data_IF_298013363532
#
_entry.id   IF_298013363532
#
_cell.length_a   1.000
_cell.length_b   1.000
_cell.length_c   1.000
_cell.angle_alpha   90.00
_cell.angle_beta   90.00
_cell.angle_gamma   90.00
#
_symmetry.space_group_name_H-M   'P 1'
#
loop_
_entity.id
_entity.type
_entity.pdbx_description
1 polymer ?
#
# COMPACT_ATOMS: atom_id res chain seq x y z
N UNK A 1 11.15 -41.41 -1.70
CA UNK A 1 9.66 -40.63 -2.50
C UNK A 1 8.86 -40.07 -1.82
N UNK A 2 8.43 -41.04 -1.13
CA UNK A 2 7.10 -40.55 -0.36
C UNK A 2 6.90 -39.66 0.40
N UNK A 3 7.56 -39.65 0.85
CA UNK A 3 8.05 -38.36 1.91
C UNK A 3 8.11 -37.05 0.90
N UNK A 4 9.21 -37.46 0.24
CA UNK A 4 9.07 -35.53 -0.40
C UNK A 4 7.97 -35.14 -1.30
N UNK A 5 7.28 -36.37 -1.90
CA UNK A 5 6.02 -35.65 -2.18
C UNK A 5 5.11 -35.48 -1.05
N UNK A 6 5.07 -35.81 -0.09
CA UNK A 6 3.99 -35.25 0.91
C UNK A 6 4.36 -33.87 1.49
N UNK A 7 5.50 -33.88 1.54
CA UNK A 7 6.07 -32.49 2.01
C UNK A 7 5.90 -31.32 0.84
N UNK A 8 6.06 -31.17 -0.63
CA UNK A 8 5.58 -30.55 -1.30
C UNK A 8 4.51 -30.28 -1.62
N UNK A 9 3.08 -31.06 -1.17
CA UNK A 9 1.93 -31.20 -1.61
C UNK A 9 1.72 -30.27 0.19
N UNK A 10 2.16 -30.46 1.49
CA UNK A 10 1.57 -29.65 2.41
C UNK A 10 2.65 -27.93 1.94
N UNK A 11 3.32 -27.93 1.22
CA UNK A 11 3.70 -26.82 0.99
C UNK A 11 3.52 -25.85 -0.22
N UNK A 12 2.72 -26.41 -0.73
CA UNK A 12 1.53 -26.06 -1.91
C UNK A 12 0.10 -25.67 -1.39
N UNK A 13 0.09 -26.05 -0.50
CA UNK A 13 -1.52 -25.62 0.16
C UNK A 13 -1.46 -24.63 1.12
N UNK A 14 0.23 -24.59 1.81
CA UNK A 14 0.87 -23.57 2.08
C UNK A 14 0.63 -21.89 1.45
N UNK A 15 1.25 -22.47 0.03
CA UNK A 15 1.37 -21.07 -0.55
C UNK A 15 0.03 -20.51 -1.37
N UNK A 16 -1.17 -21.98 -1.41
CA UNK A 16 -2.68 -21.63 -1.66
C UNK A 16 -3.22 -20.35 -0.63
N UNK A 17 -3.07 -20.79 0.57
CA UNK A 17 -3.39 -20.02 2.27
C UNK A 17 -2.99 -17.94 1.24
N UNK A 18 -3.71 -17.88 0.20
CA UNK A 18 -3.78 -16.20 0.30
C UNK A 18 -4.55 -15.58 1.50
N UNK A 19 -4.21 -14.27 1.52
CA UNK A 19 -4.64 -13.17 2.62
C UNK A 19 -6.26 -13.84 2.79
N UNK A 20 -6.86 -14.88 4.13
CA UNK A 20 -7.79 -15.08 4.21
C UNK A 20 -8.49 -14.01 4.21
N UNK A 21 -9.89 -13.43 4.42
CA UNK A 21 -10.80 -12.80 4.53
C UNK A 21 -11.19 -12.66 6.07
N UNK A 22 -10.84 -11.65 6.88
CA UNK A 22 -11.61 -12.12 8.33
C UNK A 22 -12.44 -11.40 8.39
N UNK A 23 -13.01 -11.71 9.49
CA UNK A 23 -14.45 -11.29 9.68
C UNK A 23 -14.61 -10.02 10.58
N UNK A 24 -15.14 -8.85 9.78
CA UNK A 24 -14.96 -7.89 10.76
C UNK A 24 -15.46 -7.34 11.79
N UNK A 25 -14.48 -6.94 12.65
CA UNK A 25 -14.54 -7.12 14.19
C UNK A 25 -15.11 -5.10 14.23
N UNK A 26 -16.35 -5.22 14.51
CA UNK A 26 -16.75 -4.15 14.39
C UNK A 26 -16.52 -3.20 15.70
N UNK A 27 -16.71 -3.45 17.20
CA UNK A 27 -15.58 -2.80 17.86
C UNK A 27 -14.40 -2.12 17.76
N UNK A 28 -13.31 -2.71 16.58
CA UNK A 28 -12.61 -1.94 16.81
C UNK A 28 -11.88 -1.18 15.28
N UNK A 29 -13.09 -0.58 14.83
CA UNK A 29 -13.78 0.02 13.81
C UNK A 29 -14.45 1.57 14.64
N UNK A 30 -13.45 2.61 13.95
CA UNK A 30 -14.21 3.80 14.33
C UNK A 30 -15.61 4.10 14.19
N UNK A 31 -16.14 4.50 15.44
CA UNK A 31 -17.44 3.84 15.64
C UNK A 31 -18.23 5.23 14.72
N UNK A 32 -17.74 6.21 14.22
CA UNK A 32 -17.92 7.24 13.23
C UNK A 32 -18.22 6.53 11.45
N UNK A 33 -17.64 5.53 11.56
CA UNK A 33 -17.52 5.00 10.19
C UNK A 33 -18.47 3.44 10.31
N UNK A 34 -19.22 3.62 9.45
CA UNK A 34 -19.93 2.15 9.09
C UNK A 34 -20.00 1.79 7.95
N UNK A 35 -18.78 0.59 8.03
CA UNK A 35 -18.11 0.02 6.90
C UNK A 35 -19.49 -0.75 5.81
N UNK A 36 -19.37 -0.56 4.61
CA UNK A 36 -20.80 -1.12 4.18
C UNK A 36 -20.10 -2.13 3.15
N UNK A 37 -21.30 -3.20 2.44
CA UNK A 37 -20.55 -4.22 1.26
C UNK A 37 -20.11 -3.46 0.19
N UNK A 38 -19.29 -4.12 -0.12
CA UNK A 38 -18.83 -3.30 -1.53
C UNK A 38 -18.19 -2.15 -0.96
N UNK A 39 -17.67 -2.14 -0.62
CA UNK A 39 -16.59 -0.32 -0.20
C UNK A 39 -15.67 -0.90 0.17
N UNK A 40 -14.37 -0.13 -0.32
CA UNK A 40 -12.99 -0.11 -0.06
C UNK A 40 -12.74 1.38 0.66
N UNK A 41 -11.82 1.04 1.60
CA UNK A 41 -11.55 2.14 2.24
C UNK A 41 -10.05 2.33 2.49
N UNK A 42 -9.39 3.68 1.80
CA UNK A 42 -7.79 3.82 1.93
C UNK A 42 -7.33 4.60 3.14
N UNK A 43 -6.33 3.93 3.39
CA UNK A 43 -5.98 4.16 4.60
C UNK A 43 -4.11 4.62 4.46
N UNK A 44 -3.40 5.53 4.88
CA UNK A 44 -2.07 5.20 5.54
C UNK A 44 -1.61 5.24 7.15
N UNK A 45 -0.94 4.38 6.97
CA UNK A 45 -0.48 4.06 8.41
C UNK A 45 1.29 4.22 8.03
N UNK A 46 1.46 5.10 9.07
CA UNK A 46 2.97 5.89 9.68
C UNK A 46 3.95 5.33 10.14
N UNK A 47 3.48 4.14 11.24
CA UNK A 47 4.16 3.38 11.97
C UNK A 47 4.89 2.49 10.79
N UNK A 48 4.15 2.18 9.66
CA UNK A 48 4.49 1.17 8.89
C UNK A 48 4.84 1.66 7.71
N UNK A 49 5.16 2.46 7.13
CA UNK A 49 5.31 3.60 6.05
C UNK A 49 4.40 2.40 4.95
N UNK A 50 3.11 2.59 4.99
CA UNK A 50 2.14 1.54 4.18
C UNK A 50 0.95 2.20 3.67
N UNK A 51 0.45 2.39 2.51
CA UNK A 51 -0.80 2.47 2.20
C UNK A 51 -1.53 1.06 1.76
N UNK A 52 -2.73 1.58 2.97
CA UNK A 52 -3.36 -0.05 2.94
C UNK A 52 -5.47 -0.04 2.50
N UNK A 53 -5.26 -0.51 1.88
CA UNK A 53 -6.70 -1.08 1.56
C UNK A 53 -7.66 -2.09 1.98
N UNK A 54 -8.59 -1.79 2.82
CA UNK A 54 -9.83 -2.44 3.47
C UNK A 54 -10.95 -2.67 2.32
N UNK A 55 -10.83 -3.72 1.61
CA UNK A 55 -12.57 -4.34 1.33
C UNK A 55 -13.08 -4.99 1.89
N UNK A 56 -14.27 -4.35 2.02
CA UNK A 56 -15.64 -4.89 2.90
C UNK A 56 -16.20 -5.49 1.74
N UNK A 57 -16.52 -6.75 2.35
CA UNK A 57 -17.80 -7.69 1.05
C UNK A 57 -18.73 -8.32 1.96
N UNK A 58 -20.00 -9.04 1.58
CA UNK A 58 -20.31 -10.08 2.59
C UNK A 58 -20.36 -11.12 2.14
N UNK A 59 -19.95 -12.64 3.12
CA UNK A 59 -19.71 -13.81 2.80
C UNK A 59 -20.48 -14.44 3.82
N UNK A 60 -21.57 -15.31 3.13
CA UNK A 60 -22.41 -16.19 4.24
C UNK A 60 -23.14 -15.29 5.13
N UNK A 61 -23.81 -14.25 4.76
CA UNK A 61 -24.57 -12.90 5.55
C UNK A 61 -23.01 -12.35 6.98
N UNK A 62 -22.07 -12.51 6.72
CA UNK A 62 -21.52 -11.67 7.76
C UNK A 62 -20.27 -10.99 6.74
N UNK A 63 -19.68 -9.47 7.16
CA UNK A 63 -19.09 -8.76 6.72
C UNK A 63 -17.59 -9.12 7.28
N UNK A 64 -17.10 -9.61 5.91
CA UNK A 64 -15.73 -9.66 5.99
C UNK A 64 -14.89 -8.83 5.31
N UNK A 65 -13.54 -8.55 5.73
CA UNK A 65 -12.51 -7.88 5.39
C UNK A 65 -11.01 -8.55 4.83
N UNK A 66 -10.92 -7.98 3.40
CA UNK A 66 -10.00 -8.39 2.96
C UNK A 66 -9.23 -7.19 2.86
N UNK A 67 -7.26 -7.03 2.77
CA UNK A 67 -6.62 -6.28 2.91
C UNK A 67 -5.38 -6.07 1.69
N UNK A 68 -5.51 -5.27 1.53
CA UNK A 68 -3.80 -4.84 0.26
C UNK A 68 -3.36 -3.83 0.26
N UNK A 69 -2.22 -3.49 -0.05
CA UNK A 69 -1.69 -2.29 -0.10
C UNK A 69 -0.43 -2.30 -0.97
N UNK A 70 0.90 -1.07 -0.20
CA UNK A 70 2.11 -0.67 -1.02
C UNK A 70 2.66 -0.01 0.21
N UNK A 71 3.80 -0.37 0.67
CA UNK A 71 4.63 -0.30 1.06
C UNK A 71 5.45 1.12 0.85
N UNK A 72 5.96 2.03 1.37
CA UNK A 72 6.53 3.01 1.06
C UNK A 72 8.11 2.62 0.99
N UNK A 73 9.14 3.40 -0.75
CA UNK A 73 10.29 2.78 -0.72
C UNK A 73 11.34 3.57 1.14
N UNK A 74 12.02 3.15 1.81
CA UNK A 74 12.91 2.95 2.12
C UNK A 74 13.57 4.01 2.72
N UNK A 75 14.29 4.27 0.94
CA UNK A 75 14.83 5.56 1.06
C UNK A 75 14.55 6.94 -0.43
N UNK A 76 13.80 7.91 -0.70
CA UNK A 76 14.00 8.47 -1.78
C UNK A 76 14.47 9.23 -1.55
N UNK A 77 15.69 9.87 -2.49
CA UNK A 77 16.42 10.65 -2.14
C UNK A 77 15.71 11.72 -3.50
N UNK A 78 16.26 12.95 -2.84
CA UNK A 78 15.84 14.06 -3.54
C UNK A 78 16.30 14.56 -5.17
N UNK A 79 17.33 14.16 -5.40
CA UNK A 79 17.86 13.87 -6.66
C UNK A 79 16.64 12.67 -7.69
N UNK A 80 16.68 11.77 -7.22
CA UNK A 80 15.15 10.63 -7.88
C UNK A 80 14.64 11.09 -7.86
N UNK A 81 13.47 12.00 -6.79
CA UNK A 81 12.69 12.20 -6.92
C UNK A 81 12.01 13.20 -8.41
N UNK A 82 13.12 13.77 -9.01
CA UNK A 82 13.44 14.70 -10.04
C UNK A 82 13.50 14.02 -11.30
N UNK A 83 14.39 12.69 -11.22
CA UNK A 83 15.04 11.94 -12.37
C UNK A 83 13.58 10.75 -12.44
N UNK A 84 12.93 10.68 -11.47
CA UNK A 84 11.93 9.42 -11.93
C UNK A 84 10.42 10.34 -11.43
N UNK A 85 10.51 11.16 -11.94
CA UNK A 85 9.08 11.99 -12.07
C UNK A 85 8.15 11.96 -10.74
N UNK A 86 8.53 11.07 -10.04
CA UNK A 86 7.84 11.13 -8.73
C UNK A 86 7.60 12.20 -7.95
N UNK A 87 8.20 13.58 -7.90
CA UNK A 87 8.69 14.88 -7.42
C UNK A 87 7.08 15.46 -8.01
N UNK A 88 7.65 15.28 -9.52
CA UNK A 88 6.39 16.15 -10.35
C UNK A 88 4.49 16.02 -9.91
N UNK A 89 4.76 14.23 -9.61
CA UNK A 89 3.30 13.44 -9.40
C UNK A 89 2.78 13.92 -8.16
N UNK A 90 3.77 13.85 -7.01
CA UNK A 90 3.71 14.48 -5.40
C UNK A 90 2.85 16.08 -5.49
N UNK A 91 3.76 16.59 -6.56
CA UNK A 91 3.04 18.01 -6.35
C UNK A 91 2.01 18.25 -7.27
N UNK A 92 1.74 17.16 -8.01
CA UNK A 92 0.52 17.41 -9.18
C UNK A 92 -1.00 16.55 -8.17
N UNK A 93 -0.54 15.89 -7.38
CA UNK A 93 -1.65 14.91 -6.48
C UNK A 93 -1.94 15.63 -5.24
N UNK A 94 -1.00 16.69 -5.03
CA UNK A 94 -1.04 17.85 -3.41
C UNK A 94 -1.43 19.19 -3.77
N UNK A 95 -1.99 19.01 -5.12
CA UNK A 95 -1.76 20.82 -6.19
C UNK A 95 -0.70 21.60 -5.02
N UNK A 96 0.18 21.01 -5.17
CA UNK A 96 1.60 21.84 -4.32
C UNK A 96 2.20 21.75 -3.10
N UNK A 97 1.49 20.78 -2.34
CA UNK A 97 1.07 21.16 -1.09
C UNK A 97 2.53 20.00 -0.41
N UNK A 98 3.18 19.47 -1.03
CA UNK A 98 4.23 17.87 -0.52
C UNK A 98 4.77 18.05 -1.37
N UNK A 99 6.30 17.75 -0.98
CA UNK A 99 7.25 17.49 -1.95
C UNK A 99 8.13 16.12 -1.64
N UNK A 100 7.47 15.17 -0.12
CA UNK A 100 7.59 14.13 0.13
C UNK A 100 6.10 13.12 -0.51
N UNK A 101 6.34 11.97 -0.32
CA UNK A 101 5.67 10.91 -0.35
C UNK A 101 4.54 10.94 0.76
N UNK A 102 5.50 11.08 2.58
CA UNK A 102 4.55 11.22 3.37
C UNK A 102 3.86 11.97 3.93
N UNK A 103 4.35 13.39 3.36
CA UNK A 103 4.02 14.52 3.26
C UNK A 103 2.91 14.89 2.48
N UNK A 104 2.66 13.89 1.73
CA UNK A 104 1.51 13.66 0.63
C UNK A 104 0.59 13.02 0.90
N UNK A 105 0.49 11.76 1.74
CA UNK A 105 -0.30 11.38 2.23
C UNK A 105 -0.60 11.69 3.81
N UNK A 106 -0.09 12.53 4.73
CA UNK A 106 -0.15 13.41 5.42
C UNK A 106 -1.43 14.29 5.35
N UNK A 107 -1.17 15.09 3.80
CA UNK A 107 -1.57 16.23 3.57
C UNK A 107 -3.35 15.92 3.39
N UNK A 108 -3.14 14.72 2.69
CA UNK A 108 -4.41 14.30 1.94
C UNK A 108 -5.43 13.67 3.68
N UNK A 109 -4.71 12.96 4.19
CA UNK A 109 -5.44 12.54 5.40
C UNK A 109 -6.13 13.68 6.30
N UNK A 110 -5.27 15.23 5.74
CA UNK A 110 -5.79 16.06 6.98
C UNK A 110 -7.30 16.49 5.88
N UNK A 111 -6.98 16.29 4.91
CA UNK A 111 -8.26 17.08 3.62
C UNK A 111 -9.63 15.65 3.94
N UNK A 112 -9.25 14.60 5.11
CA UNK A 112 -10.11 13.53 5.36
C UNK A 112 -10.59 13.79 6.66
N UNK A 113 -9.99 14.96 7.28
CA UNK A 113 -10.23 14.91 9.13
C UNK A 113 -9.66 14.31 10.17
N UNK A 114 -8.28 13.96 9.62
CA UNK A 114 -7.40 12.52 10.20
C UNK A 114 -7.88 12.07 10.83
N UNK A 115 -8.93 11.40 10.57
CA UNK A 115 -10.30 10.00 10.67
C UNK A 115 -8.97 9.25 10.72
N UNK A 116 -9.51 8.09 11.90
CA UNK A 116 -8.82 6.96 11.83
C UNK A 116 -9.67 5.70 11.87
N UNK A 117 -9.17 4.53 10.76
CA UNK A 117 -10.15 3.92 10.34
C UNK A 117 -10.48 2.90 11.62
N UNK A 118 -9.26 2.35 12.21
CA UNK A 118 -9.43 1.84 13.75
C UNK A 118 -9.50 2.15 15.02
N UNK A 119 -10.22 2.32 16.11
CA UNK A 119 -9.81 2.66 17.21
C UNK A 119 -8.13 2.51 17.75
N UNK A 120 -7.87 3.51 18.30
CA UNK A 120 -6.70 3.59 18.89
C UNK A 120 -5.30 3.19 18.60
N UNK A 121 -5.86 3.30 16.79
CA UNK A 121 -4.41 3.41 15.84
C UNK A 121 -4.30 4.29 14.89
N UNK A 122 -3.44 4.26 14.13
CA UNK A 122 -2.97 5.76 13.62
C UNK A 122 -2.93 4.88 12.15
N UNK A 123 -4.00 4.49 11.64
CA UNK A 123 -4.44 4.90 10.13
C UNK A 123 -4.96 5.45 9.80
N UNK A 124 -4.56 6.39 8.68
CA UNK A 124 -5.90 7.29 8.68
C UNK A 124 -6.25 7.55 7.31
N UNK A 125 -7.32 7.80 7.11
CA UNK A 125 -8.23 7.52 5.88
C UNK A 125 -7.60 8.64 4.74
N UNK A 126 -7.47 7.92 4.12
CA UNK A 126 -7.33 9.08 2.94
C UNK A 126 -8.17 8.48 1.44
N UNK A 127 -8.37 9.48 0.85
CA UNK A 127 -9.22 9.63 -0.47
C UNK A 127 -9.06 8.26 -1.41
N UNK A 128 -9.87 7.58 -1.99
CA UNK A 128 -9.55 5.98 -2.58
C UNK A 128 -8.72 6.63 -3.88
N UNK A 129 -9.21 7.52 -4.32
CA UNK A 129 -8.53 7.66 -5.64
C UNK A 129 -7.02 8.46 -5.80
N UNK A 130 -7.38 9.45 -4.55
CA UNK A 130 -5.58 9.79 -4.13
C UNK A 130 -4.73 8.65 -4.07
N UNK A 131 -5.13 7.52 -3.07
CA UNK A 131 -4.59 6.41 -2.87
C UNK A 131 -3.53 5.41 -3.80
N UNK A 132 -4.73 5.63 -4.68
CA UNK A 132 -4.22 4.68 -5.91
C UNK A 132 -3.33 4.88 -6.88
N UNK A 133 -3.81 6.27 -7.33
CA UNK A 133 -2.95 7.49 -8.07
C UNK A 133 -1.33 7.07 -7.48
N UNK A 134 -1.14 7.36 -5.81
CA UNK A 134 -0.07 7.41 -5.18
C UNK A 134 0.44 6.03 -5.10
N UNK A 135 -0.16 5.09 -5.31
CA UNK A 135 0.46 3.47 -6.08
C UNK A 135 0.63 3.38 -6.51
N UNK A 136 0.32 4.18 -7.78
CA UNK A 136 0.66 3.98 -9.47
C UNK A 136 1.96 5.12 -9.36
N UNK A 137 1.95 6.11 -8.49
CA UNK A 137 2.96 6.83 -8.60
C UNK A 137 4.53 6.50 -8.22
N UNK A 138 4.30 5.77 -6.93
CA UNK A 138 5.11 4.70 -6.49
C UNK A 138 6.04 3.59 -7.33
N UNK A 139 5.10 3.28 -7.75
CA UNK A 139 5.26 1.53 -8.73
C UNK A 139 6.17 2.14 -9.95
N UNK A 140 5.99 3.07 -10.41
CA UNK A 140 6.42 4.14 -11.86
C UNK A 140 7.95 4.15 -11.13
N UNK A 141 8.07 5.26 -9.85
CA UNK A 141 9.30 4.97 -8.96
C UNK A 141 9.78 4.14 -9.32
N UNK A 142 9.49 2.91 -8.22
CA UNK A 142 10.45 1.64 -7.94
C UNK A 142 10.80 1.15 -9.95
N UNK A 143 9.85 1.02 -10.40
CA UNK A 143 10.45 0.59 -11.75
C UNK A 143 11.80 1.03 -12.88
N UNK A 144 11.58 2.71 -12.51
CA UNK A 144 12.79 3.25 -12.97
C UNK A 144 13.82 3.10 -11.87
N UNK A 145 13.48 3.31 -10.77
CA UNK A 145 15.09 2.98 -9.55
C UNK A 145 15.21 1.38 -10.58
N UNK A 146 15.02 0.44 -10.13
CA UNK A 146 15.03 -0.88 -10.45
C UNK A 146 15.75 -1.05 -11.89
N UNK A 147 15.68 -0.42 -13.11
CA UNK A 147 15.91 0.14 -14.33
C UNK A 147 17.23 0.93 -14.06
N UNK A 148 17.22 2.03 -13.35
CA UNK A 148 18.43 2.57 -13.35
C UNK A 148 19.57 1.71 -12.55
N UNK A 149 19.30 1.10 -11.48
CA UNK A 149 20.43 0.24 -10.97
C UNK A 149 20.64 -1.09 -11.55
N UNK A 150 20.03 -1.88 -12.56
CA UNK A 150 20.21 -2.32 -13.30
C UNK A 150 21.41 -1.90 -14.65
N UNK A 151 21.26 -0.63 -14.82
CA UNK A 151 21.60 -0.13 -15.97
C UNK A 151 22.99 0.37 -15.45
N UNK A 152 23.28 0.35 -14.43
CA UNK A 152 24.50 1.16 -13.43
C UNK A 152 25.41 -0.37 -13.08
N UNK A 153 24.92 -1.63 -13.30
CA UNK A 153 25.44 -2.74 -12.78
C UNK A 153 26.19 -3.26 -14.36
N UNK A 154 25.08 -3.23 -15.46
CA UNK A 154 25.61 -3.78 -16.69
C UNK A 154 26.81 -3.26 -17.14
N UNK A 155 27.41 -2.18 -16.95
CA UNK A 155 28.68 -1.77 -17.52
C UNK A 155 29.89 -2.80 -16.83
N UNK A 156 29.71 -2.94 -15.79
CA UNK A 156 30.59 -3.66 -14.74
C UNK A 156 30.87 -5.21 -15.26
N UNK A 157 29.60 -5.85 -15.80
CA UNK A 157 29.80 -7.12 -16.40
C UNK A 157 30.88 -7.39 -17.53
N UNK A 158 30.52 -6.25 -18.72
CA UNK A 158 31.59 -6.43 -19.88
C UNK A 158 32.78 -5.96 -19.68
N UNK A 159 33.02 -5.74 -18.34
CA UNK A 159 34.82 -5.42 -18.11
C UNK A 159 35.40 -6.47 -17.51
N UNK A 160 34.91 -7.97 -17.78
CA UNK A 160 35.83 -8.79 -17.24
C UNK A 160 35.83 -9.72 -18.89
#
# INVERSE_FOLDING_TARGET
MRTLMTTLLLFATFLLSGCAPKEVNLASINPILQPKPDQIIAVYNPDQDTIIFHEFSLKDAVLVERTWGKVLPFRVEFMDLWVTGLGHDLRRLTNGNAETIKDALMYNAGLQGMQTLHVNQRDYIINYEFARDMVTAIDRYDEKVKRYERDREFPFLLRR
#
